data_IF_265036756855
#
_entry.id   IF_265036756855
#
_cell.length_a   1.000
_cell.length_b   1.000
_cell.length_c   1.000
_cell.angle_alpha   90.00
_cell.angle_beta   90.00
_cell.angle_gamma   90.00
#
_symmetry.space_group_name_H-M   'P 1'
#
loop_
_entity.id
_entity.type
_entity.pdbx_description
1 polymer ?
#
# COMPACT_ATOMS: atom_id res chain seq x y z
N UNK A 1 26.57 25.98 -64.24
CA UNK A 1 28.11 26.35 -64.53
C UNK A 1 28.31 26.19 -63.03
N UNK A 2 29.66 26.02 -62.92
CA UNK A 2 30.46 26.10 -61.37
C UNK A 2 31.21 27.02 -61.15
N UNK A 3 31.43 28.01 -59.90
CA UNK A 3 32.10 28.62 -59.28
C UNK A 3 31.55 28.36 -58.00
N UNK A 4 32.15 28.37 -56.97
CA UNK A 4 33.78 27.81 -55.80
C UNK A 4 33.67 29.00 -55.24
N UNK A 5 34.19 28.87 -53.83
CA UNK A 5 34.99 28.98 -53.00
C UNK A 5 35.26 30.72 -52.45
N UNK A 6 35.50 30.49 -51.04
CA UNK A 6 36.38 30.66 -50.14
C UNK A 6 36.48 30.37 -48.76
N UNK A 7 37.13 30.05 -48.30
CA UNK A 7 37.34 29.13 -46.64
C UNK A 7 38.24 29.46 -46.06
N UNK A 8 38.32 29.94 -44.31
CA UNK A 8 39.09 29.81 -43.54
C UNK A 8 38.19 29.86 -42.06
N UNK A 9 37.95 28.78 -41.33
CA UNK A 9 39.41 27.89 -40.50
C UNK A 9 40.29 28.59 -39.81
N UNK A 10 40.49 28.00 -38.24
CA UNK A 10 40.89 28.54 -37.16
C UNK A 10 40.37 29.61 -36.28
N UNK A 11 39.74 29.40 -34.69
CA UNK A 11 40.31 27.74 -34.00
C UNK A 11 39.41 28.28 -33.02
N UNK A 12 39.44 27.39 -31.36
CA UNK A 12 39.85 26.27 -31.27
C UNK A 12 38.53 26.07 -29.82
N UNK A 13 38.76 24.66 -29.46
CA UNK A 13 38.46 23.69 -28.32
C UNK A 13 37.27 24.25 -27.52
N UNK A 14 37.00 24.04 -26.28
CA UNK A 14 36.66 22.79 -25.92
C UNK A 14 35.64 21.64 -25.55
N UNK A 15 35.44 20.65 -25.27
CA UNK A 15 35.01 19.09 -24.74
C UNK A 15 33.27 19.53 -23.76
N UNK A 16 32.37 19.09 -24.63
CA UNK A 16 31.42 18.06 -23.93
C UNK A 16 30.70 16.97 -24.75
N UNK A 17 30.95 15.74 -24.65
CA UNK A 17 29.92 14.93 -25.16
C UNK A 17 29.00 14.15 -24.10
N UNK A 18 27.41 14.58 -24.61
CA UNK A 18 26.46 13.88 -23.55
C UNK A 18 25.67 13.71 -24.23
N UNK A 19 25.49 12.36 -24.63
CA UNK A 19 24.83 11.23 -25.32
C UNK A 19 23.05 11.03 -24.51
N UNK A 20 22.30 12.04 -24.80
CA UNK A 20 21.10 11.63 -24.33
C UNK A 20 20.07 10.23 -24.54
N UNK A 21 20.59 9.26 -23.65
CA UNK A 21 19.75 8.09 -24.63
C UNK A 21 18.39 8.02 -23.80
N UNK A 22 17.52 8.14 -24.24
CA UNK A 22 16.17 8.15 -24.08
C UNK A 22 15.77 7.13 -23.61
N UNK A 23 15.76 6.24 -22.78
CA UNK A 23 15.71 5.21 -21.78
C UNK A 23 14.11 5.20 -21.61
N UNK A 24 13.18 4.80 -22.25
CA UNK A 24 11.82 4.97 -22.50
C UNK A 24 11.84 3.49 -21.69
N UNK A 25 11.43 3.88 -20.17
CA UNK A 25 11.09 3.13 -19.18
C UNK A 25 9.05 2.49 -19.23
N UNK A 26 9.64 1.69 -20.18
CA UNK A 26 7.90 0.66 -20.74
C UNK A 26 7.93 -0.15 -19.06
N UNK A 27 6.98 0.37 -18.16
CA UNK A 27 6.70 -0.18 -16.53
C UNK A 27 6.12 -1.38 -17.45
N UNK A 28 6.90 -2.96 -17.33
CA UNK A 28 5.94 -4.19 -17.35
C UNK A 28 5.86 -4.27 -15.96
N UNK A 29 4.50 -4.61 -15.71
CA UNK A 29 4.43 -4.88 -14.10
C UNK A 29 4.75 -6.02 -14.11
N UNK A 30 5.89 -6.64 -13.27
CA UNK A 30 6.42 -7.94 -12.88
C UNK A 30 5.86 -8.20 -11.75
N UNK A 31 5.16 -8.98 -11.74
CA UNK A 31 4.45 -9.92 -10.38
C UNK A 31 5.80 -10.34 -9.43
N UNK A 32 6.35 -9.42 -8.85
CA UNK A 32 7.19 -10.12 -7.84
C UNK A 32 6.92 -9.85 -6.32
N UNK A 33 7.01 -10.70 -5.82
CA UNK A 33 6.04 -11.06 -4.61
C UNK A 33 7.05 -10.24 -3.54
N UNK A 34 7.18 -8.87 -3.19
CA UNK A 34 7.63 -8.15 -2.12
C UNK A 34 7.36 -9.35 -0.94
N UNK A 35 9.10 -9.51 -0.66
CA UNK A 35 8.76 -9.95 0.98
C UNK A 35 9.25 -9.49 1.83
N UNK A 36 8.70 -9.29 3.40
CA UNK A 36 9.12 -8.52 3.51
C UNK A 36 10.49 -8.11 4.54
N UNK A 37 11.72 -8.87 3.94
CA UNK A 37 13.18 -8.45 3.91
C UNK A 37 13.53 -7.39 2.72
N UNK A 38 12.53 -7.28 2.15
CA UNK A 38 12.96 -6.52 0.78
C UNK A 38 13.35 -4.90 0.74
N UNK A 39 12.35 -4.49 2.00
CA UNK A 39 12.52 -3.03 2.00
C UNK A 39 13.60 -2.57 2.85
N UNK A 40 14.64 -2.00 1.80
CA UNK A 40 15.80 -1.13 2.56
C UNK A 40 15.26 0.10 3.03
N UNK A 41 15.09 0.03 4.10
CA UNK A 41 14.60 1.30 5.09
C UNK A 41 15.91 2.43 4.75
N UNK A 42 15.70 3.45 4.39
CA UNK A 42 16.59 4.73 4.42
C UNK A 42 15.87 5.44 5.37
N UNK A 43 16.36 6.12 6.21
CA UNK A 43 16.50 6.89 7.36
C UNK A 43 16.04 8.08 7.24
N UNK A 44 14.33 8.63 7.74
CA UNK A 44 14.02 9.60 8.02
C UNK A 44 13.07 9.71 9.17
N UNK A 45 13.34 10.46 10.11
CA UNK A 45 12.33 10.93 11.34
C UNK A 45 11.54 12.15 10.82
N UNK A 46 10.38 12.57 11.51
CA UNK A 46 10.73 13.55 11.83
C UNK A 46 9.55 14.17 12.90
N UNK A 47 9.83 14.95 13.83
CA UNK A 47 9.10 15.68 15.17
C UNK A 47 7.37 14.70 15.41
N UNK A 48 6.28 14.19 14.50
CA UNK A 48 5.30 13.97 14.99
C UNK A 48 4.61 12.44 15.52
N UNK A 49 6.04 11.41 15.59
CA UNK A 49 5.62 10.39 15.95
C UNK A 49 5.37 8.87 15.16
N UNK A 50 5.27 9.38 14.06
CA UNK A 50 4.69 8.12 12.88
C UNK A 50 6.31 7.69 12.58
N UNK A 51 6.71 6.89 13.79
CA UNK A 51 8.21 6.03 13.31
C UNK A 51 7.78 5.61 11.94
N UNK A 52 8.96 4.58 11.51
CA UNK A 52 9.65 3.65 10.49
C UNK A 52 8.55 2.33 10.46
N UNK A 53 7.49 2.29 11.47
CA UNK A 53 6.06 1.39 11.62
C UNK A 53 5.25 2.00 10.60
N UNK A 54 5.20 3.24 10.64
CA UNK A 54 4.15 3.07 9.44
C UNK A 54 4.12 2.27 8.17
N UNK A 55 2.66 2.00 7.71
CA UNK A 55 2.84 0.70 6.64
C UNK A 55 2.20 2.19 5.07
N UNK A 56 2.43 2.40 4.28
CA UNK A 56 1.76 3.04 2.95
C UNK A 56 1.23 2.35 2.02
N UNK A 57 0.09 2.91 2.22
CA UNK A 57 -1.38 2.08 1.50
C UNK A 57 -1.71 2.55 0.29
N UNK A 58 -0.96 3.91 -0.54
CA UNK A 58 -1.11 3.94 -1.43
C UNK A 58 0.29 5.52 -1.85
N UNK A 59 0.72 5.48 -2.25
CA UNK A 59 1.61 6.83 -2.90
C UNK A 59 1.39 6.97 -4.56
N UNK A 60 0.88 8.30 -4.34
CA UNK A 60 0.54 9.18 -5.34
C UNK A 60 0.99 10.54 -5.71
N UNK A 61 0.63 11.27 -6.89
CA UNK A 61 0.93 12.83 -7.29
C UNK A 61 0.41 13.43 -8.43
N UNK A 62 0.37 15.33 -7.99
CA UNK A 62 -1.18 15.54 -8.03
C UNK A 62 -0.31 17.08 -8.71
N UNK A 63 -0.35 17.46 -9.75
CA UNK A 63 -0.28 18.96 -10.54
C UNK A 63 -1.00 19.88 -9.91
N UNK A 64 -0.60 20.54 -9.66
CA UNK A 64 -1.84 22.08 -8.93
C UNK A 64 -1.82 22.86 -10.30
N UNK A 65 -3.23 23.58 -10.52
CA UNK A 65 -3.24 24.56 -11.48
C UNK A 65 -3.49 25.74 -10.59
N UNK A 66 -3.43 27.02 -11.32
CA UNK A 66 -3.61 28.16 -10.99
C UNK A 66 -4.77 28.68 -12.55
N UNK A 67 -5.38 29.64 -11.95
CA UNK A 67 -5.87 30.21 -13.34
C UNK A 67 -5.40 31.12 -13.56
N UNK A 68 -5.19 31.39 -15.78
CA UNK A 68 -4.31 32.34 -16.12
C UNK A 68 -6.03 33.49 -15.81
N UNK A 69 -5.11 34.78 -15.72
CA UNK A 69 -5.71 36.17 -16.31
C UNK A 69 -6.09 36.00 -17.46
N UNK A 70 -7.58 35.37 -17.96
CA UNK A 70 -7.68 35.11 -19.02
C UNK A 70 -9.65 36.28 -18.44
N UNK A 71 -9.38 36.85 -19.76
CA UNK A 71 -10.08 38.29 -19.48
C UNK A 71 -11.69 37.56 -19.97
N UNK A 72 -11.80 36.63 -20.21
CA UNK A 72 -13.51 35.95 -20.74
C UNK A 72 -13.17 34.60 -19.94
N UNK A 73 -14.96 34.27 -19.23
CA UNK A 73 -14.94 33.10 -18.82
C UNK A 73 -14.85 31.71 -19.85
N UNK A 74 -15.05 31.66 -21.15
CA UNK A 74 -14.60 30.38 -22.06
C UNK A 74 -13.49 30.16 -21.90
N UNK A 75 -12.59 31.00 -21.74
CA UNK A 75 -11.43 30.27 -22.25
C UNK A 75 -10.45 30.13 -21.05
N UNK A 76 -10.34 29.42 -19.83
CA UNK A 76 -9.56 29.57 -19.05
C UNK A 76 -8.34 28.41 -19.34
N UNK A 77 -7.31 28.53 -19.40
CA UNK A 77 -6.01 27.68 -19.96
C UNK A 77 -5.55 27.66 -18.12
N UNK A 78 -5.52 26.54 -17.86
CA UNK A 78 -4.79 26.13 -16.07
C UNK A 78 -3.53 26.24 -16.56
N UNK A 79 -2.75 26.29 -16.02
CA UNK A 79 -1.20 26.41 -15.88
C UNK A 79 -0.91 25.53 -14.89
N UNK A 80 0.13 24.46 -15.11
CA UNK A 80 0.63 23.68 -13.96
C UNK A 80 1.81 24.83 -13.26
N UNK A 81 1.03 24.93 -11.79
CA UNK A 81 2.41 26.10 -11.15
C UNK A 81 3.09 25.32 -10.29
N UNK A 82 2.51 24.03 -9.98
CA UNK A 82 3.45 23.33 -8.90
C UNK A 82 2.88 21.80 -8.88
N UNK A 83 3.48 20.80 -8.60
CA UNK A 83 3.32 19.37 -8.31
C UNK A 83 3.55 18.62 -6.69
N UNK A 84 2.96 17.98 -6.00
CA UNK A 84 2.67 17.22 -4.78
C UNK A 84 2.55 15.80 -5.00
N UNK A 85 3.69 15.02 -4.82
CA UNK A 85 3.40 14.02 -4.25
C UNK A 85 3.23 13.75 -2.62
N UNK A 86 2.10 12.71 -2.34
CA UNK A 86 1.88 11.96 -1.17
C UNK A 86 1.49 10.67 -1.04
N UNK A 87 1.61 10.23 0.22
CA UNK A 87 0.81 8.80 0.44
C UNK A 87 0.33 9.19 1.63
N UNK A 88 -0.80 7.97 1.89
CA UNK A 88 -1.96 7.28 2.94
C UNK A 88 -1.09 6.58 3.26
N UNK A 89 -1.11 6.43 5.02
CA UNK A 89 -0.16 5.44 5.55
C UNK A 89 -1.63 5.26 7.17
N UNK A 90 -1.31 3.83 7.64
CA UNK A 90 -1.74 3.64 8.74
C UNK A 90 -0.67 3.57 9.72
N UNK A 91 -0.77 3.31 10.99
CA UNK A 91 0.01 2.64 12.35
C UNK A 91 -1.07 2.78 13.39
N UNK A 92 -0.75 1.50 14.39
CA UNK A 92 -1.46 1.57 15.81
C UNK A 92 -0.34 2.45 16.80
N UNK A 93 -1.60 2.85 17.28
CA UNK A 93 -0.52 3.16 18.60
C UNK A 93 -2.03 3.43 19.62
N UNK A 94 -1.57 2.84 21.06
CA UNK A 94 -2.22 2.81 22.28
C UNK A 94 -3.61 2.65 21.54
N UNK A 95 -4.25 1.73 21.27
CA UNK A 95 -5.59 0.88 21.04
C UNK A 95 -5.81 1.16 20.06
N UNK A 96 -5.83 1.98 18.93
CA UNK A 96 -6.16 3.06 18.07
C UNK A 96 -5.77 2.69 16.63
N UNK A 97 -6.30 2.66 15.53
CA UNK A 97 -5.99 2.81 14.03
C UNK A 97 -5.80 3.67 13.98
N UNK A 98 -4.63 4.29 13.29
CA UNK A 98 -4.32 6.05 12.83
C UNK A 98 -4.08 5.10 11.59
N UNK A 99 -5.23 6.48 10.60
CA UNK A 99 -5.40 6.64 9.45
C UNK A 99 -4.78 8.13 9.22
N UNK A 100 -3.44 8.08 8.06
CA UNK A 100 -2.42 9.93 7.99
C UNK A 100 -2.57 9.85 6.01
N UNK A 101 -2.34 11.03 5.90
CA UNK A 101 -2.00 11.82 4.56
C UNK A 101 -0.78 12.59 4.83
N UNK A 102 0.36 12.23 4.38
CA UNK A 102 1.44 12.27 4.33
C UNK A 102 2.24 13.41 3.04
N UNK A 103 2.47 14.26 3.24
CA UNK A 103 3.12 15.67 1.98
C UNK A 103 4.58 14.70 2.14
N UNK A 104 4.99 13.80 0.59
CA UNK A 104 6.17 13.64 0.37
C UNK A 104 7.14 14.61 -0.21
N UNK A 105 6.22 15.18 -1.24
CA UNK A 105 7.16 16.45 -1.71
C UNK A 105 5.99 17.56 -2.46
N UNK A 106 6.76 18.85 -2.50
CA UNK A 106 6.05 20.18 -2.65
C UNK A 106 7.17 20.84 -3.52
N UNK A 107 6.74 20.96 -4.96
CA UNK A 107 7.32 21.50 -5.73
C UNK A 107 6.57 22.31 -6.51
N UNK A 108 7.14 24.15 -6.63
CA UNK A 108 6.49 25.12 -7.27
C UNK A 108 5.71 25.71 -6.35
N UNK A 109 4.55 26.70 -6.59
CA UNK A 109 3.64 26.67 -6.04
C UNK A 109 2.82 26.15 -4.77
N UNK A 110 2.81 26.96 -3.67
CA UNK A 110 2.12 26.01 -2.66
C UNK A 110 0.70 26.79 -2.53
N UNK A 111 -0.21 25.61 -2.19
CA UNK A 111 -2.11 26.00 -1.84
C UNK A 111 -1.43 27.00 -0.51
N UNK A 112 -3.19 27.76 -0.64
CA UNK A 112 -2.93 28.46 0.81
C UNK A 112 -3.94 27.63 2.00
N UNK A 113 -4.45 26.37 1.19
CA UNK A 113 -5.53 25.07 2.11
C UNK A 113 -5.11 24.06 1.33
N UNK A 114 -4.77 22.77 1.73
CA UNK A 114 -5.33 21.50 1.51
C UNK A 114 -6.07 20.78 2.78
N UNK A 115 -7.30 20.67 1.93
CA UNK A 115 -8.35 19.66 3.46
C UNK A 115 -8.52 18.47 2.45
N UNK A 116 -8.33 17.15 3.47
CA UNK A 116 -8.42 16.10 3.38
C UNK A 116 -9.92 15.23 3.99
N UNK A 117 -10.48 14.57 3.10
CA UNK A 117 -11.18 13.96 3.46
C UNK A 117 -11.14 12.26 3.74
N UNK A 118 -11.62 11.50 4.93
CA UNK A 118 -11.00 10.33 5.24
C UNK A 118 -11.82 9.15 5.10
N UNK A 119 -12.42 8.48 4.42
CA UNK A 119 -13.74 7.37 4.46
C UNK A 119 -13.21 6.20 4.61
N UNK A 120 -13.27 5.80 5.87
CA UNK A 120 -12.68 4.38 5.77
C UNK A 120 -14.26 3.47 5.23
N UNK A 121 -13.67 1.92 5.11
CA UNK A 121 -15.03 0.99 4.67
C UNK A 121 -14.32 -0.01 5.64
N UNK A 122 -15.50 -0.90 6.06
CA UNK A 122 -15.52 -1.97 7.07
C UNK A 122 -16.06 -3.53 6.48
N UNK A 123 -15.39 -4.35 6.56
CA UNK A 123 -16.32 -5.74 6.21
C UNK A 123 -15.68 -7.27 7.01
N UNK A 124 -16.83 -8.18 6.66
CA UNK A 124 -16.51 -9.30 7.35
C UNK A 124 -15.57 -10.09 6.67
N UNK A 125 -15.59 -9.84 5.95
CA UNK A 125 -14.39 -10.84 4.35
C UNK A 125 -13.58 -9.60 3.74
N UNK A 126 -12.62 -10.34 2.61
CA UNK A 126 -12.04 -9.29 1.79
C UNK A 126 -13.21 -9.01 0.47
N UNK A 127 -14.02 -9.54 0.42
CA UNK A 127 -14.93 -9.13 -0.85
C UNK A 127 -16.20 -8.82 -0.44
N UNK A 128 -16.31 -8.03 0.55
CA UNK A 128 -17.70 -7.18 0.84
C UNK A 128 -17.03 -6.18 2.50
N UNK A 129 -16.14 -5.35 1.74
CA UNK A 129 -15.42 -4.39 2.55
C UNK A 129 -16.34 -2.79 2.12
N UNK A 130 -17.84 -2.83 2.42
CA UNK A 130 -18.55 -2.18 2.32
C UNK A 130 -19.06 -0.84 3.14
N UNK A 131 -19.19 -1.68 4.04
CA UNK A 131 -19.73 -0.81 5.46
C UNK A 131 -19.13 0.64 5.58
N UNK A 132 -19.67 2.04 5.51
CA UNK A 132 -18.92 2.88 5.87
C UNK A 132 -18.48 3.39 7.29
N UNK A 133 -17.54 3.99 7.72
CA UNK A 133 -17.05 4.31 9.17
C UNK A 133 -16.30 5.59 8.77
N UNK A 134 -17.20 7.14 8.62
CA UNK A 134 -16.36 8.07 8.64
C UNK A 134 -15.52 8.56 9.36
N UNK A 135 -14.37 8.95 9.16
CA UNK A 135 -13.40 9.13 10.07
C UNK A 135 -13.54 10.45 10.50
N UNK A 136 -13.82 11.03 9.30
CA UNK A 136 -13.64 13.06 9.25
C UNK A 136 -13.06 13.79 8.34
N UNK A 137 -12.38 14.86 8.84
CA UNK A 137 -11.62 15.94 7.55
C UNK A 137 -10.41 16.41 8.37
N UNK A 138 -9.36 16.13 7.83
CA UNK A 138 -8.04 17.07 8.08
C UNK A 138 -7.90 18.05 7.60
N UNK A 139 -6.87 19.10 8.06
CA UNK A 139 -6.68 20.66 6.86
C UNK A 139 -5.71 20.88 7.02
N UNK A 140 -4.36 21.06 6.39
CA UNK A 140 -3.23 21.75 6.30
C UNK A 140 -3.66 23.27 5.92
N UNK A 141 -2.95 24.09 6.63
CA UNK A 141 -2.75 25.62 6.56
C UNK A 141 -1.43 25.54 5.56
N UNK A 142 -1.53 26.30 4.63
CA UNK A 142 -0.25 26.60 3.58
C UNK A 142 1.14 26.56 4.40
N UNK A 143 1.43 26.55 5.57
CA UNK A 143 2.78 26.55 6.61
C UNK A 143 3.07 25.29 7.11
N UNK A 144 2.00 24.41 6.67
CA UNK A 144 1.60 23.08 6.98
C UNK A 144 2.20 22.44 6.10
N UNK A 145 1.99 22.99 4.84
CA UNK A 145 2.01 22.20 3.28
C UNK A 145 3.55 22.16 2.87
N UNK A 146 4.46 21.21 3.56
CA UNK A 146 5.20 20.93 3.14
C UNK A 146 5.82 19.57 4.04
N UNK A 147 7.26 18.92 2.64
CA UNK A 147 7.49 17.79 3.33
C UNK A 147 7.43 17.01 4.59
N UNK A 148 6.96 15.82 4.74
CA UNK A 148 7.45 14.96 5.78
C UNK A 148 6.09 15.36 6.88
N UNK A 149 5.28 16.57 6.63
CA UNK A 149 4.11 16.95 7.44
C UNK A 149 3.00 16.09 7.25
N UNK A 150 2.32 16.14 7.90
CA UNK A 150 1.10 14.37 8.32
C UNK A 150 -0.26 15.05 8.83
N UNK A 151 -1.05 14.70 8.88
CA UNK A 151 -2.39 14.63 9.34
C UNK A 151 -3.07 13.62 9.57
N UNK A 152 -3.76 12.58 10.95
CA UNK A 152 -4.19 11.73 11.01
C UNK A 152 -5.92 11.91 11.67
N UNK A 153 -6.61 10.82 11.36
CA UNK A 153 -7.64 10.22 11.99
C UNK A 153 -7.54 9.44 12.77
N UNK A 154 -8.33 8.52 13.53
CA UNK A 154 -8.36 7.44 14.44
C UNK A 154 -9.32 6.58 14.47
N UNK A 155 -9.28 5.46 14.21
CA UNK A 155 -10.45 4.22 15.13
C UNK A 155 -10.27 3.66 16.14
N UNK A 156 -10.92 2.65 16.76
CA UNK A 156 -10.57 1.56 17.75
C UNK A 156 -10.27 0.50 16.61
N UNK A 157 -8.94 0.00 17.21
CA UNK A 157 -8.53 -1.41 16.33
C UNK A 157 -9.49 -2.63 16.59
N UNK A 158 -9.92 -3.40 15.85
CA UNK A 158 -11.08 -4.23 15.87
C UNK A 158 -10.44 -5.36 15.14
N UNK A 159 -10.85 -6.98 14.99
CA UNK A 159 -10.84 -7.62 13.90
C UNK A 159 -11.67 -7.70 12.69
N UNK A 160 -11.02 -6.94 11.82
CA UNK A 160 -11.67 -6.08 10.83
C UNK A 160 -10.99 -6.05 9.55
N UNK A 161 -12.07 -6.34 8.19
CA UNK A 161 -11.23 -6.40 6.91
C UNK A 161 -11.40 -4.17 6.93
N UNK A 162 -10.33 -3.55 6.63
CA UNK A 162 -10.63 -2.35 6.31
C UNK A 162 -10.04 -2.19 5.15
N UNK A 163 -11.18 -0.83 4.20
CA UNK A 163 -10.46 0.07 3.11
C UNK A 163 -10.59 1.34 3.35
N UNK A 164 -9.16 1.95 3.21
CA UNK A 164 -9.74 3.39 3.23
C UNK A 164 -9.83 4.08 1.60
N UNK A 165 -10.78 4.71 1.60
CA UNK A 165 -10.97 5.96 0.48
C UNK A 165 -10.29 7.54 1.10
N UNK A 166 -9.84 7.75 0.23
CA UNK A 166 -9.30 9.43 0.68
C UNK A 166 -9.38 9.96 -0.82
N UNK A 167 -9.69 11.23 -0.26
CA UNK A 167 -10.19 12.72 -1.23
C UNK A 167 -9.45 13.62 -0.46
N UNK A 168 -9.18 14.86 -1.50
CA UNK A 168 -8.51 15.90 -1.05
C UNK A 168 -9.05 16.77 -1.67
N UNK A 169 -9.03 18.37 -1.46
CA UNK A 169 -8.78 19.78 -2.13
C UNK A 169 -7.89 20.48 -1.95
N UNK A 170 -6.81 20.84 -2.62
CA UNK A 170 -6.09 22.08 -2.50
C UNK A 170 -6.31 23.11 -3.06
N UNK A 171 -5.98 24.34 -2.41
CA UNK A 171 -6.56 25.72 -3.01
C UNK A 171 -5.86 26.40 -3.17
N UNK A 172 -5.50 27.02 -4.10
CA UNK A 172 -4.31 27.92 -4.38
C UNK A 172 -4.95 29.20 -4.41
N UNK A 173 -3.75 29.97 -4.71
CA UNK A 173 -4.14 31.85 -3.88
C UNK A 173 -4.98 32.80 -4.78
N UNK A 174 -5.09 32.37 -6.04
CA UNK A 174 -6.71 32.91 -6.45
C UNK A 174 -7.85 32.36 -6.47
N UNK A 175 -8.05 31.29 -5.87
CA UNK A 175 -8.87 30.49 -5.14
C UNK A 175 -9.22 29.23 -6.07
N UNK A 176 -8.26 28.80 -6.84
CA UNK A 176 -8.48 27.68 -7.54
C UNK A 176 -8.40 26.32 -6.84
N UNK A 177 -9.20 25.42 -7.50
CA UNK A 177 -9.50 24.51 -6.82
C UNK A 177 -8.76 22.95 -7.45
N UNK A 178 -7.45 22.43 -7.01
CA UNK A 178 -7.32 21.41 -7.58
C UNK A 178 -7.55 20.55 -6.34
N UNK A 179 -8.99 19.59 -6.75
CA UNK A 179 -9.26 18.13 -6.44
C UNK A 179 -8.73 17.25 -6.41
N UNK A 180 -8.51 16.00 -5.82
CA UNK A 180 -8.38 14.72 -6.22
C UNK A 180 -8.59 13.62 -4.95
N UNK A 181 -8.05 12.62 -5.50
CA UNK A 181 -8.69 10.92 -4.60
C UNK A 181 -7.54 10.42 -5.16
N UNK A 182 -7.23 9.34 -3.95
CA UNK A 182 -6.55 8.40 -3.93
C UNK A 182 -7.52 6.81 -4.73
N UNK A 183 -6.85 6.06 -5.68
CA UNK A 183 -7.54 4.89 -6.12
C UNK A 183 -7.96 4.26 -5.30
N UNK A 184 -8.75 3.03 -5.35
CA UNK A 184 -9.35 2.11 -4.58
C UNK A 184 -8.28 0.97 -4.00
N UNK A 185 -7.35 1.46 -3.05
CA UNK A 185 -6.62 0.74 -2.09
C UNK A 185 -6.95 -0.83 -2.15
N UNK A 186 -6.74 -1.88 -1.84
CA UNK A 186 -6.93 -3.14 -1.16
C UNK A 186 -7.41 -3.39 -0.01
N UNK A 187 -8.20 -3.70 0.86
CA UNK A 187 -8.76 -3.88 1.99
C UNK A 187 -7.24 -4.64 2.48
N UNK A 188 -7.24 -4.02 3.70
CA UNK A 188 -6.48 -4.56 4.94
C UNK A 188 -7.13 -5.28 6.10
N UNK A 189 -6.52 -6.74 6.54
CA UNK A 189 -7.10 -7.41 7.66
C UNK A 189 -6.36 -6.83 8.85
N UNK A 190 -7.11 -6.46 9.82
CA UNK A 190 -6.03 -6.30 11.49
C UNK A 190 -6.36 -7.23 12.45
N UNK A 191 -6.04 -7.24 13.27
CA UNK A 191 -6.84 -7.96 14.88
C UNK A 191 -6.86 -7.45 15.55
N UNK A 192 -7.16 -7.10 17.01
CA UNK A 192 -7.69 -6.46 18.08
C UNK A 192 -6.34 -5.30 18.33
N UNK A 193 -5.42 -5.69 18.30
CA UNK A 193 -4.18 -4.90 18.42
C UNK A 193 -3.65 -3.88 17.43
N UNK A 194 -4.57 -4.44 16.01
CA UNK A 194 -4.32 -3.25 14.82
C UNK A 194 -3.22 -3.74 14.37
N UNK A 195 -2.84 -5.12 14.02
CA UNK A 195 -1.78 -5.83 13.53
C UNK A 195 -2.10 -6.04 12.51
N UNK A 196 -1.98 -5.80 11.24
CA UNK A 196 -1.88 -5.89 9.90
C UNK A 196 -1.68 -7.93 10.09
N UNK A 197 -2.70 -8.70 9.32
CA UNK A 197 -2.74 -9.98 8.58
C UNK A 197 -1.07 -10.76 8.05
N UNK A 198 -0.14 -10.88 8.35
CA UNK A 198 0.89 -11.29 7.35
C UNK A 198 0.79 -12.07 6.11
N UNK A 199 0.70 -11.80 5.34
CA UNK A 199 0.67 -12.34 3.60
C UNK A 199 0.99 -12.94 3.55
N UNK A 200 0.41 -14.17 3.01
CA UNK A 200 1.14 -15.23 2.65
C UNK A 200 0.16 -16.08 1.40
N UNK A 201 1.37 -16.33 0.12
CA UNK A 201 0.83 -17.07 -0.84
C UNK A 201 1.46 -18.43 -1.39
N UNK A 202 0.81 -19.56 -0.95
CA UNK A 202 1.83 -20.53 -1.20
C UNK A 202 2.85 -20.51 -2.99
N UNK A 203 3.84 -21.24 -2.66
CA UNK A 203 4.53 -20.74 -4.09
C UNK A 203 4.10 -21.90 -5.55
N UNK A 204 3.76 -22.87 -4.74
CA UNK A 204 3.40 -23.67 -5.77
C UNK A 204 1.45 -24.34 -5.72
N UNK A 205 0.84 -24.07 -5.07
CA UNK A 205 -0.92 -24.29 -5.01
C UNK A 205 -1.50 -22.95 -4.97
N UNK A 206 -0.59 -22.15 -5.36
CA UNK A 206 -1.29 -20.59 -4.88
C UNK A 206 -2.12 -20.16 -4.32
N UNK A 207 -2.73 -21.02 -3.00
CA UNK A 207 -3.45 -20.97 -2.12
C UNK A 207 -2.96 -19.96 -1.17
N UNK A 208 -3.94 -18.87 -0.60
CA UNK A 208 -3.60 -17.43 -0.54
C UNK A 208 -4.23 -17.65 1.19
N UNK A 209 -3.67 -17.21 2.26
CA UNK A 209 -4.13 -17.04 3.66
C UNK A 209 -4.90 -16.51 4.13
N UNK A 210 -5.36 -15.43 3.76
CA UNK A 210 -6.08 -14.26 4.08
C UNK A 210 -7.42 -14.18 3.30
N UNK A 211 -7.36 -14.23 2.13
CA UNK A 211 -8.82 -14.39 1.20
C UNK A 211 -9.74 -14.94 1.79
N UNK A 212 -9.65 -16.12 2.21
CA UNK A 212 -10.81 -17.21 3.39
C UNK A 212 -11.10 -16.78 4.46
N UNK A 213 -10.53 -16.27 5.45
CA UNK A 213 -10.88 -15.40 6.35
C UNK A 213 -12.02 -14.92 7.02
N UNK A 214 -12.63 -14.87 7.59
CA UNK A 214 -13.39 -13.91 7.89
C UNK A 214 -13.31 -13.35 9.58
N UNK A 215 -13.89 -12.56 9.92
CA UNK A 215 -13.92 -11.55 11.18
C UNK A 215 -14.37 -12.04 12.30
N UNK A 216 -15.98 -13.13 11.48
CA UNK A 216 -17.39 -13.70 12.37
C UNK A 216 -16.69 -14.70 13.41
N UNK A 217 -15.22 -15.40 13.38
CA UNK A 217 -15.11 -17.00 13.97
C UNK A 217 -15.72 -17.48 14.92
N UNK A 218 -16.09 -17.93 15.76
CA UNK A 218 -16.57 -17.71 17.47
C UNK A 218 -15.41 -18.39 17.38
N UNK A 219 -14.54 -18.40 19.03
CA UNK A 219 -13.68 -19.61 19.88
C UNK A 219 -14.32 -20.62 20.01
N UNK A 220 -13.66 -21.66 19.98
CA UNK A 220 -13.68 -22.51 20.77
C UNK A 220 -13.28 -22.84 22.16
N UNK A 221 -13.41 -23.06 22.98
CA UNK A 221 -13.20 -23.16 24.80
C UNK A 221 -11.84 -24.63 24.48
N UNK A 222 -11.51 -25.21 23.57
CA UNK A 222 -10.37 -26.31 23.38
C UNK A 222 -10.00 -26.25 21.81
N UNK A 223 -8.89 -25.93 21.46
CA UNK A 223 -8.64 -26.13 20.76
C UNK A 223 -8.48 -27.88 19.98
N UNK A 224 -9.18 -28.49 18.76
CA UNK A 224 -9.44 -29.52 18.66
C UNK A 224 -7.65 -30.03 18.11
N UNK A 225 -7.02 -31.58 18.59
CA UNK A 225 -6.19 -32.04 17.68
C UNK A 225 -6.23 -32.64 16.58
N UNK A 226 -4.86 -32.46 16.03
CA UNK A 226 -4.33 -32.93 14.62
C UNK A 226 -3.52 -33.70 14.06
N UNK A 227 -3.67 -34.26 13.50
CA UNK A 227 -2.47 -35.14 13.04
C UNK A 227 -2.16 -35.81 11.54
N UNK A 228 -3.58 -34.52 10.61
CA UNK A 228 -3.41 -34.94 9.04
C UNK A 228 -2.41 -35.16 8.36
N UNK A 229 -1.15 -34.73 8.51
CA UNK A 229 0.04 -33.99 7.82
C UNK A 229 0.21 -35.35 6.92
N UNK A 230 0.80 -36.51 6.95
CA UNK A 230 0.61 -37.51 6.31
C UNK A 230 -0.31 -37.80 5.18
N UNK A 231 -1.63 -37.64 5.42
CA UNK A 231 -2.79 -37.66 4.41
C UNK A 231 -2.64 -36.28 3.73
N UNK A 232 -2.61 -35.03 4.21
CA UNK A 232 -2.04 -33.90 3.48
C UNK A 232 -1.63 -33.52 2.45
N UNK A 233 0.47 -34.42 2.88
CA UNK A 233 1.05 -34.00 1.80
C UNK A 233 0.61 -35.03 0.57
N UNK A 234 0.43 -36.33 0.56
CA UNK A 234 -0.52 -37.45 -0.37
C UNK A 234 -1.50 -36.60 -0.73
N UNK A 235 -2.48 -36.05 -0.66
CA UNK A 235 -2.82 -35.52 -1.67
C UNK A 235 -2.59 -34.39 -2.14
N UNK A 236 -1.56 -33.55 -1.41
CA UNK A 236 -1.03 -31.97 -2.39
C UNK A 236 -0.11 -32.66 -3.74
N UNK A 237 0.36 -33.84 -3.36
CA UNK A 237 1.97 -34.48 -3.77
C UNK A 237 0.53 -34.90 -4.81
N UNK A 238 -0.56 -35.65 -5.17
CA UNK A 238 -1.70 -36.12 -6.31
C UNK A 238 -1.87 -35.29 -6.88
N UNK A 239 -1.93 -33.80 -6.62
CA UNK A 239 -2.76 -32.39 -7.20
C UNK A 239 -1.41 -31.79 -8.07
N UNK A 240 -0.35 -31.82 -6.77
CA UNK A 240 0.36 -30.41 -7.14
C UNK A 240 1.94 -31.10 -7.96
N UNK A 241 2.06 -32.19 -8.16
CA UNK A 241 3.32 -33.32 -8.06
C UNK A 241 4.22 -33.52 -6.82
N UNK A 242 4.83 -34.78 -6.80
CA UNK A 242 5.89 -34.77 -5.67
C UNK A 242 6.90 -33.91 -5.57
N UNK A 243 7.21 -33.32 -4.34
CA UNK A 243 7.64 -32.06 -4.08
C UNK A 243 8.96 -32.73 -3.63
N UNK A 244 10.58 -32.00 -3.78
CA UNK A 244 11.34 -32.41 -3.25
C UNK A 244 11.50 -32.58 -1.25
N UNK A 245 11.83 -33.37 -0.42
CA UNK A 245 11.90 -33.40 1.33
C UNK A 245 12.61 -32.18 1.83
N UNK A 246 12.91 -31.23 1.10
CA UNK A 246 13.56 -29.89 1.80
C UNK A 246 12.28 -28.77 1.12
N UNK A 247 11.61 -29.20 0.51
CA UNK A 247 10.08 -28.53 0.64
C UNK A 247 9.27 -29.01 1.76
N UNK A 248 9.15 -30.01 1.91
CA UNK A 248 8.22 -30.65 2.86
C UNK A 248 9.36 -29.77 4.60
N UNK A 249 10.39 -30.16 4.31
CA UNK A 249 11.07 -29.67 5.83
C UNK A 249 11.25 -28.43 6.15
N UNK A 250 10.93 -27.57 5.12
CA UNK A 250 11.07 -26.07 5.29
C UNK A 250 9.67 -25.25 5.99
N UNK A 251 8.32 -26.14 5.45
CA UNK A 251 7.10 -25.62 5.71
C UNK A 251 6.57 -26.35 6.81
N UNK A 252 5.57 -25.92 8.12
CA UNK A 252 4.49 -26.26 8.25
C UNK A 252 3.47 -25.90 7.51
N UNK A 253 2.33 -27.35 7.79
CA UNK A 253 1.06 -27.34 7.56
C UNK A 253 -0.04 -26.81 8.25
N UNK A 254 -0.47 -25.25 7.59
CA UNK A 254 -1.05 -24.12 8.28
C UNK A 254 -2.83 -24.30 8.07
N UNK A 255 -3.48 -24.16 9.10
CA UNK A 255 -4.64 -24.06 8.76
C UNK A 255 -5.51 -22.43 8.91
N UNK A 256 -6.06 -22.79 7.76
CA UNK A 256 -6.11 -21.04 6.88
C UNK A 256 -6.99 -20.27 7.92
N UNK A 257 -8.68 -21.31 8.04
CA UNK A 257 -9.31 -20.95 9.52
C UNK A 257 -8.59 -21.89 10.52
N UNK A 258 -8.25 -21.87 11.42
CA UNK A 258 -7.55 -22.18 12.76
C UNK A 258 -8.63 -23.14 13.55
N UNK A 259 -7.82 -24.14 13.94
CA UNK A 259 -8.60 -25.43 14.42
C UNK A 259 -9.21 -24.79 15.61
N UNK A 260 -8.72 -23.61 16.47
CA UNK A 260 -9.70 -23.03 17.53
C UNK A 260 -10.62 -22.27 17.43
N UNK A 261 -10.78 -21.76 15.72
CA UNK A 261 -12.16 -20.58 15.48
C UNK A 261 -12.84 -21.40 14.38
N UNK A 262 -12.96 -23.26 14.80
CA UNK A 262 -13.98 -23.89 13.96
C UNK A 262 -13.57 -24.52 12.55
N UNK A 263 -11.98 -24.19 12.42
CA UNK A 263 -11.18 -24.58 11.25
C UNK A 263 -12.00 -26.58 11.18
N UNK A 264 -11.98 -26.62 10.04
CA UNK A 264 -11.74 -28.11 9.42
C UNK A 264 -10.97 -29.20 9.04
N UNK A 265 -10.56 -30.04 10.44
CA UNK A 265 -9.19 -30.76 10.41
C UNK A 265 -8.63 -31.54 9.13
N UNK A 266 -9.33 -32.39 8.26
CA UNK A 266 -8.61 -32.82 6.84
C UNK A 266 -9.51 -32.44 6.07
N UNK A 267 -10.06 -31.05 5.82
CA UNK A 267 -10.38 -30.41 4.84
C UNK A 267 -9.28 -30.18 4.19
N UNK A 268 -9.08 -30.85 2.59
CA UNK A 268 -7.91 -29.96 1.83
C UNK A 268 -7.73 -28.30 1.55
N UNK A 269 -8.83 -27.88 1.65
CA UNK A 269 -9.20 -26.32 1.69
C UNK A 269 -8.62 -25.60 2.82
N UNK A 270 -9.34 -26.00 3.37
CA UNK A 270 -8.75 -25.15 4.55
C UNK A 270 -6.99 -25.26 5.13
N UNK A 271 -6.20 -26.28 4.38
CA UNK A 271 -4.76 -26.89 4.37
C UNK A 271 -4.07 -25.99 3.57
N UNK A 272 -2.97 -25.32 4.28
CA UNK A 272 -2.07 -24.94 2.87
C UNK A 272 -0.29 -25.12 3.36
N UNK A 273 0.58 -25.36 3.47
CA UNK A 273 2.00 -25.53 3.75
C UNK A 273 2.36 -24.00 3.35
N UNK A 274 2.91 -23.47 4.50
CA UNK A 274 3.75 -22.15 5.01
C UNK A 274 4.97 -22.17 5.62
N UNK A 275 5.94 -21.43 5.06
CA UNK A 275 7.24 -21.38 5.12
C UNK A 275 7.14 -21.37 6.69
N UNK A 276 8.01 -21.95 7.42
CA UNK A 276 7.82 -21.88 9.25
C UNK A 276 8.04 -20.58 9.70
N UNK A 277 8.56 -19.25 9.28
CA UNK A 277 8.28 -18.18 9.95
C UNK A 277 7.36 -17.47 9.48
N UNK A 278 6.94 -17.43 8.29
CA UNK A 278 5.28 -16.78 7.92
C UNK A 278 4.14 -17.23 8.99
N UNK A 279 4.79 -18.56 9.11
CA UNK A 279 3.39 -19.87 9.98
C UNK A 279 3.71 -19.07 11.33
N UNK A 280 4.73 -18.68 12.07
CA UNK A 280 5.10 -18.17 13.23
C UNK A 280 4.65 -16.84 13.29
N UNK A 281 4.83 -15.60 12.48
CA UNK A 281 3.85 -14.69 12.61
C UNK A 281 2.28 -14.76 12.08
N UNK A 282 1.68 -15.76 10.85
CA UNK A 282 0.11 -15.73 10.88
C UNK A 282 -0.18 -16.59 12.92
N UNK A 283 0.47 -17.72 12.54
CA UNK A 283 -0.20 -17.96 14.26
C UNK A 283 -0.11 -17.34 15.76
N UNK A 284 1.24 -15.95 15.16
CA UNK A 284 1.01 -15.12 16.51
C UNK A 284 -0.16 -13.87 16.50
N UNK A 285 -0.45 -13.54 15.28
CA UNK A 285 -1.39 -12.31 14.83
C UNK A 285 -2.86 -13.17 15.01
N UNK A 286 -3.48 -14.64 15.04
CA UNK A 286 -4.49 -14.75 15.06
C UNK A 286 -4.59 -14.78 17.08
N UNK A 287 -3.48 -14.38 17.85
CA UNK A 287 -3.68 -14.53 19.27
C UNK A 287 -4.31 -13.79 19.84
N UNK A 288 -4.72 -12.70 18.86
CA UNK A 288 -5.28 -11.04 19.51
C UNK A 288 -6.74 -11.17 18.27
N UNK A 289 -6.96 -12.29 17.78
CA UNK A 289 -8.14 -12.38 16.51
C UNK A 289 -9.70 -12.21 17.37
#
# INVERSE_FOLDING_TARGET
>A
MRKKNKLRIILMWMLSLTLILSVNFSVFASNQNITQSDIKISSLHDEEGLSLNATSLSTDSVNLHNRKNASSLASREQEVVGEFTYHTNYLYVDGKLRYGFVIDSMIGEKPKVLTVHFTLRHGSNIKQVTANTNLGTVTFKSSEIRKGQVKYVTTAANTMFWKLNTSFNAVMADGTSNPGANGQITPILTNKKGQIFPQYVDPVSKKDAESTISTTWKKLAKSPTWNGRSKYIKQYEEKYGKQPSSFWSSVQIHHIRPRQYGGALNDFNNLMPVKTESHRAITSWFRNY
#
